data_IF_029020643221
#
_entry.id   IF_029020643221
#
_cell.length_a   1.000
_cell.length_b   1.000
_cell.length_c   1.000
_cell.angle_alpha   90.00
_cell.angle_beta   90.00
_cell.angle_gamma   90.00
#
_symmetry.space_group_name_H-M   'P 1'
#
loop_
_entity.id
_entity.type
_entity.pdbx_description
1 polymer ?
#
# COMPACT_ATOMS: atom_id res chain seq x y z
N UNK A 1 -13.56 12.82 -1.92
CA UNK A 1 -12.86 11.88 -3.15
C UNK A 1 -12.92 11.45 -3.96
N UNK A 2 -12.14 10.31 -4.47
CA UNK A 2 -12.65 10.35 -5.92
C UNK A 2 -12.04 8.64 -6.47
N UNK A 3 -12.88 7.89 -6.04
CA UNK A 3 -12.87 6.48 -5.90
C UNK A 3 -13.16 5.83 -7.82
N UNK A 4 -12.23 4.84 -8.72
CA UNK A 4 -12.37 4.25 -9.18
C UNK A 4 -13.20 2.89 -8.71
N UNK A 5 -14.37 2.59 -9.63
CA UNK A 5 -14.76 1.13 -9.06
C UNK A 5 -14.89 0.13 -10.45
N UNK A 6 -13.86 -1.28 -10.20
CA UNK A 6 -13.43 -2.07 -11.28
C UNK A 6 -14.29 -2.77 -10.89
N UNK A 7 -15.71 -3.51 -11.70
CA UNK A 7 -16.64 -4.26 -11.48
C UNK A 7 -17.52 -4.77 -12.01
N UNK A 8 -17.29 -5.61 -12.81
CA UNK A 8 -18.64 -6.30 -14.30
C UNK A 8 -19.95 -5.98 -13.78
N UNK A 9 -20.44 -6.66 -12.77
CA UNK A 9 -21.70 -6.60 -12.10
C UNK A 9 -21.98 -5.25 -11.59
N UNK A 10 -23.03 -4.81 -12.24
CA UNK A 10 -23.73 -3.27 -11.97
C UNK A 10 -24.97 -3.03 -11.04
N UNK A 11 -25.20 -4.34 -10.36
CA UNK A 11 -25.82 -4.54 -9.21
C UNK A 11 -24.82 -4.62 -8.13
N UNK A 12 -23.18 -5.01 -8.17
CA UNK A 12 -22.33 -5.19 -7.10
C UNK A 12 -21.62 -3.86 -6.92
N UNK A 13 -21.36 -3.05 -8.15
CA UNK A 13 -21.04 -1.75 -8.33
C UNK A 13 -22.06 -1.33 -7.24
N UNK A 14 -23.41 -0.75 -8.03
CA UNK A 14 -24.31 0.50 -7.29
C UNK A 14 -24.41 0.08 -5.94
N UNK A 15 -24.39 -1.68 -5.60
CA UNK A 15 -24.40 -1.89 -3.88
C UNK A 15 -22.81 -0.56 -3.39
N UNK A 16 -22.08 -1.23 -3.71
CA UNK A 16 -20.91 -0.85 -3.09
C UNK A 16 -20.44 0.79 -3.23
N UNK A 17 -21.21 1.57 -3.93
CA UNK A 17 -21.06 3.22 -3.95
C UNK A 17 -22.03 3.30 -3.23
N UNK A 18 -23.56 2.74 -2.93
CA UNK A 18 -24.40 3.25 -1.75
C UNK A 18 -23.82 3.16 -0.42
N UNK A 19 -23.28 2.09 -0.46
CA UNK A 19 -22.34 1.74 1.13
C UNK A 19 -21.08 3.07 1.16
N UNK A 20 -20.23 3.34 0.36
CA UNK A 20 -18.98 4.32 0.56
C UNK A 20 -19.69 5.34 0.41
N UNK A 21 -21.23 6.35 -0.21
CA UNK A 21 -21.61 7.30 0.03
C UNK A 21 -22.22 7.26 1.60
N UNK A 22 -22.76 6.26 1.76
CA UNK A 22 -23.49 6.18 3.24
C UNK A 22 -22.43 6.45 4.40
N UNK A 23 -21.25 5.97 4.23
CA UNK A 23 -20.21 6.07 5.49
C UNK A 23 -19.74 7.40 5.28
N UNK A 24 -19.27 7.81 3.99
CA UNK A 24 -18.56 9.30 3.77
C UNK A 24 -19.85 10.65 4.63
N UNK A 25 -20.77 10.56 4.07
CA UNK A 25 -21.53 11.18 4.68
C UNK A 25 -22.07 11.34 5.81
N UNK A 26 -21.60 9.60 6.72
CA UNK A 26 -21.43 10.03 8.48
C UNK A 26 -20.56 10.80 8.89
N UNK A 27 -19.43 11.18 7.92
CA UNK A 27 -18.21 11.54 8.02
C UNK A 27 -17.89 13.24 7.74
N UNK A 28 -19.43 13.32 7.22
CA UNK A 28 -18.53 15.23 6.37
C UNK A 28 -18.39 14.97 5.37
N UNK A 29 -17.97 13.88 4.81
CA UNK A 29 -17.30 13.63 3.30
C UNK A 29 -17.86 13.57 2.23
N UNK A 30 -17.59 13.59 0.96
CA UNK A 30 -17.53 13.10 -0.58
C UNK A 30 -17.27 12.80 -1.28
N UNK A 31 -17.48 11.90 -1.88
CA UNK A 31 -16.59 11.25 -3.62
C UNK A 31 -17.77 11.21 -5.17
N UNK A 32 -16.68 11.44 -5.84
CA UNK A 32 -17.14 10.86 -7.09
C UNK A 32 -16.52 9.55 -7.40
N UNK A 33 -17.27 9.01 -8.30
CA UNK A 33 -16.99 7.10 -9.00
C UNK A 33 -16.75 7.73 -10.41
N UNK A 34 -15.55 6.75 -10.52
CA UNK A 34 -15.48 6.27 -12.17
C UNK A 34 -15.70 4.75 -12.08
N UNK A 35 -16.73 4.34 -12.94
CA UNK A 35 -16.99 2.92 -13.08
C UNK A 35 -16.39 1.93 -14.04
N UNK A 36 -15.58 0.87 -14.01
CA UNK A 36 -15.06 -0.21 -15.22
C UNK A 36 -15.66 -1.01 -15.20
N UNK A 37 -16.40 -1.94 -16.37
CA UNK A 37 -16.80 -3.28 -16.31
C UNK A 37 -15.72 -4.08 -16.38
N UNK A 38 -14.45 -3.38 -17.01
CA UNK A 38 -13.34 -4.76 -16.83
C UNK A 38 -11.63 -4.10 -16.59
N UNK A 39 -10.81 -4.42 -16.32
CA UNK A 39 -9.75 -4.20 -16.10
C UNK A 39 -8.94 -3.96 -17.21
N UNK A 40 -8.95 -4.09 -18.16
CA UNK A 40 -8.76 -3.29 -19.51
C UNK A 40 -9.21 -1.82 -19.58
N UNK A 41 -9.99 -1.64 -19.75
CA UNK A 41 -10.98 -0.24 -19.51
C UNK A 41 -10.66 0.57 -18.25
N UNK A 42 -10.66 0.28 -17.20
CA UNK A 42 -10.02 1.12 -16.26
C UNK A 42 -8.35 1.09 -16.41
N UNK A 43 -7.37 0.15 -16.99
CA UNK A 43 -5.98 0.72 -17.79
C UNK A 43 -6.08 0.92 -18.37
N UNK A 44 -6.67 1.65 -19.47
CA UNK A 44 -6.75 2.18 -20.38
C UNK A 44 -7.03 3.81 -20.03
N UNK A 45 -7.96 3.85 -19.16
CA UNK A 45 -8.77 5.19 -18.63
C UNK A 45 -7.71 5.80 -17.43
N UNK A 46 -6.72 4.90 -16.75
CA UNK A 46 -6.16 5.22 -15.15
C UNK A 46 -5.45 6.31 -15.79
N UNK A 47 -5.21 7.37 -14.94
CA UNK A 47 -3.92 8.62 -15.15
C UNK A 47 -3.65 8.56 -13.51
N UNK A 48 -1.93 8.42 -13.57
CA UNK A 48 -1.61 8.80 -12.40
C UNK A 48 -1.96 9.92 -11.81
N UNK A 49 -2.78 10.06 -10.09
CA UNK A 49 -2.66 10.65 -9.29
C UNK A 49 -4.44 11.29 -9.82
N UNK A 50 -5.10 10.35 -10.54
CA UNK A 50 -6.27 10.46 -10.95
C UNK A 50 -7.68 10.05 -9.45
N UNK A 51 -7.42 9.27 -9.19
CA UNK A 51 -7.71 8.53 -7.89
C UNK A 51 -6.98 8.49 -6.75
N UNK A 52 -7.96 8.38 -5.44
CA UNK A 52 -7.61 8.25 -4.58
C UNK A 52 -7.53 6.69 -3.82
N UNK A 53 -8.55 5.61 -4.44
CA UNK A 53 -8.26 4.86 -4.03
C UNK A 53 -8.91 3.90 -5.60
N UNK A 54 -8.83 2.51 -5.49
CA UNK A 54 -9.50 1.68 -6.18
C UNK A 54 -10.22 0.32 -5.78
N UNK A 55 -11.43 0.24 -6.08
CA UNK A 55 -11.25 -0.92 -5.69
C UNK A 55 -12.28 -1.79 -6.71
N UNK A 56 -11.89 -3.13 -6.63
CA UNK A 56 -11.54 -3.85 -7.44
C UNK A 56 -12.02 -5.18 -7.38
N UNK A 57 -12.53 -5.73 -8.33
CA UNK A 57 -13.44 -7.08 -8.18
C UNK A 57 -11.98 -8.14 -8.79
N UNK A 58 -11.93 -9.10 -8.21
CA UNK A 58 -10.87 -10.50 -8.21
C UNK A 58 -11.38 -11.18 -9.67
N UNK A 59 -12.41 -11.01 -9.11
CA UNK A 59 -13.49 -12.07 -10.28
C UNK A 59 -14.01 -11.18 -11.64
N UNK A 60 -13.21 -10.43 -12.18
CA UNK A 60 -13.66 -9.87 -13.61
C UNK A 60 -13.93 -10.76 -14.68
N UNK A 61 -14.41 -10.03 -15.43
CA UNK A 61 -15.33 -11.19 -16.55
C UNK A 61 -14.20 -12.37 -17.25
N UNK A 62 -14.73 -13.30 -17.39
CA UNK A 62 -13.81 -14.95 -17.50
C UNK A 62 -13.25 -14.75 -18.93
N UNK A 63 -13.33 -13.53 -19.61
CA UNK A 63 -12.73 -13.78 -21.05
C UNK A 63 -11.52 -12.68 -21.29
N UNK A 64 -11.25 -11.89 -19.83
CA UNK A 64 -10.59 -10.55 -19.61
C UNK A 64 -9.56 -10.88 -19.02
N UNK A 65 -8.83 -9.39 -18.13
CA UNK A 65 -7.75 -9.87 -16.85
C UNK A 65 -8.80 -10.22 -15.82
N UNK A 66 -8.34 -10.76 -14.88
CA UNK A 66 -8.53 -10.87 -13.44
C UNK A 66 -8.35 -9.43 -12.64
N UNK A 67 -9.17 -9.20 -11.53
CA UNK A 67 -8.55 -8.22 -11.23
C UNK A 67 -7.05 -8.07 -10.40
N UNK A 68 -6.86 -9.08 -10.02
CA UNK A 68 -5.08 -9.49 -9.67
C UNK A 68 -4.67 -8.82 -10.57
N UNK A 69 -4.12 -9.40 -11.80
CA UNK A 69 -3.80 -9.08 -13.03
C UNK A 69 -3.58 -7.59 -13.47
N UNK A 70 -4.63 -7.41 -13.24
CA UNK A 70 -5.05 -5.82 -13.41
C UNK A 70 -4.21 -4.60 -12.18
N UNK A 71 -4.43 -5.06 -11.14
CA UNK A 71 -3.87 -4.78 -10.07
C UNK A 71 -2.25 -4.57 -10.13
N UNK A 72 -1.35 -5.91 -10.88
CA UNK A 72 -0.27 -5.95 -10.80
C UNK A 72 0.52 -4.81 -11.61
N UNK A 73 -0.49 -5.10 -12.73
CA UNK A 73 -0.65 -3.99 -14.56
C UNK A 73 -0.44 -2.77 -13.48
N UNK A 74 -0.76 -1.99 -12.91
CA UNK A 74 -1.52 -0.87 -12.32
C UNK A 74 -0.55 -0.41 -11.33
N UNK A 75 0.39 -1.65 -10.73
CA UNK A 75 1.20 -1.23 -10.03
C UNK A 75 2.48 -0.80 -10.32
N UNK A 76 2.31 -1.29 -11.86
CA UNK A 76 3.91 -0.28 -12.77
C UNK A 76 4.03 1.22 -12.44
N UNK A 77 3.11 1.70 -12.35
CA UNK A 77 2.43 3.48 -12.21
C UNK A 77 1.94 3.58 -11.52
N UNK A 78 1.49 2.87 -11.00
CA UNK A 78 0.83 3.54 -9.68
C UNK A 78 0.92 3.01 -8.23
N UNK A 79 2.13 2.92 -7.65
CA UNK A 79 3.19 1.91 -6.49
C UNK A 79 1.95 2.12 -5.27
N UNK A 80 1.93 3.53 -5.21
CA UNK A 80 1.25 4.26 -3.94
C UNK A 80 -0.90 4.12 -4.28
N UNK A 81 -0.97 3.91 -5.37
CA UNK A 81 -2.57 3.81 -5.00
C UNK A 81 -3.20 3.11 -3.94
N UNK A 82 -3.90 3.04 -3.35
CA UNK A 82 -4.30 2.01 -2.34
C UNK A 82 -5.48 1.66 -3.28
N UNK A 83 -5.42 -0.01 -3.15
CA UNK A 83 -6.53 -0.80 -3.55
C UNK A 83 -6.96 -1.51 -2.87
N UNK A 84 -7.81 -1.83 -3.00
CA UNK A 84 -9.57 -2.55 -2.01
C UNK A 84 -9.79 -3.75 -2.91
N UNK A 85 -9.66 -4.47 -2.89
CA UNK A 85 -10.20 -5.87 -3.48
C UNK A 85 -11.69 -6.49 -3.03
N UNK A 86 -12.02 -6.46 -3.59
CA UNK A 86 -13.96 -7.01 -3.48
C UNK A 86 -13.91 -8.90 -4.15
N UNK A 87 -14.32 -9.64 -3.49
CA UNK A 87 -14.34 -11.04 -3.80
C UNK A 87 -15.09 -11.69 -3.12
N UNK A 88 -16.07 -12.73 -4.14
CA UNK A 88 -16.76 -13.85 -3.51
C UNK A 88 -16.00 -14.80 -2.85
N UNK A 89 -14.91 -14.94 -3.15
CA UNK A 89 -14.06 -15.93 -2.81
C UNK A 89 -12.91 -15.61 -1.55
N UNK A 90 -12.69 -16.71 -0.77
CA UNK A 90 -11.70 -16.40 0.20
C UNK A 90 -10.33 -16.97 0.19
N UNK A 91 -10.07 -17.86 -0.80
CA UNK A 91 -8.45 -18.16 -0.98
C UNK A 91 -8.38 -17.50 -1.74
N UNK A 92 -8.52 -16.30 -2.67
CA UNK A 92 -7.55 -15.37 -2.89
C UNK A 92 -6.65 -14.65 -2.66
N UNK A 93 -6.61 -14.44 -1.25
CA UNK A 93 -5.63 -13.59 -0.37
C UNK A 93 -4.10 -13.97 -0.67
N UNK A 94 -3.76 -15.33 -0.92
CA UNK A 94 -1.93 -15.32 -1.13
C UNK A 94 -1.87 -14.73 -2.49
N UNK A 95 -2.97 -15.54 -3.63
CA UNK A 95 -2.23 -14.49 -5.10
C UNK A 95 -2.26 -13.04 -4.98
N UNK A 96 -3.38 -12.71 -4.34
CA UNK A 96 -3.70 -11.09 -4.32
C UNK A 96 -2.40 -10.09 -3.70
N UNK A 97 -1.90 -10.79 -3.06
CA UNK A 97 -1.23 -10.04 -2.32
C UNK A 97 0.18 -9.31 -2.52
N UNK A 98 0.48 -9.95 -3.97
CA UNK A 98 1.85 -9.60 -5.02
C UNK A 98 1.16 -8.42 -5.13
N UNK A 99 -0.09 -7.47 -5.07
CA UNK A 99 -0.04 -6.35 -5.52
C UNK A 99 -0.56 -5.61 -4.54
N UNK A 100 0.30 -5.81 -3.21
CA UNK A 100 -0.14 -4.82 -1.60
C UNK A 100 -1.57 -3.87 -1.86
N UNK A 101 -2.49 -4.94 -1.61
CA UNK A 101 -3.78 -4.30 -1.39
C UNK A 101 -4.02 -3.71 -0.01
N UNK A 102 -4.43 -2.77 0.11
CA UNK A 102 -4.92 -2.14 1.45
C UNK A 102 -5.17 -3.33 2.10
N UNK A 103 -6.65 -3.56 1.51
CA UNK A 103 -7.89 -4.37 2.29
C UNK A 103 -8.30 -5.50 1.12
N UNK A 104 -9.38 -6.43 2.02
CA UNK A 104 -9.56 -7.40 1.15
C UNK A 104 -11.57 -7.17 1.56
N UNK A 105 -12.11 -7.17 0.87
CA UNK A 105 -13.38 -6.95 0.95
C UNK A 105 -14.10 -8.58 0.64
N UNK A 106 -14.92 -9.08 1.44
CA UNK A 106 -15.55 -10.48 1.22
C UNK A 106 -17.54 -9.98 0.67
N UNK A 107 -17.52 -10.35 -0.79
CA UNK A 107 -19.13 -10.21 -1.29
C UNK A 107 -19.94 -11.40 -0.13
N UNK A 108 -21.08 -10.60 -0.57
CA UNK A 108 -21.66 -9.14 -0.05
C UNK A 108 -20.90 -8.23 0.74
N UNK A 109 -20.43 -6.96 0.53
CA UNK A 109 -20.14 -6.35 1.02
C UNK A 109 -20.63 -5.74 2.34
N UNK A 110 -19.87 -6.22 3.29
CA UNK A 110 -20.79 -5.87 4.84
C UNK A 110 -20.60 -4.55 4.84
N UNK A 111 -21.31 -3.48 5.68
CA UNK A 111 -21.17 -1.88 6.24
C UNK A 111 -19.90 -2.10 6.94
N UNK A 112 -19.43 -2.55 7.95
CA UNK A 112 -18.40 -2.76 8.75
C UNK A 112 -17.38 -3.10 8.44
N UNK A 113 -17.25 -3.82 7.39
CA UNK A 113 -15.96 -4.25 7.08
C UNK A 113 -15.83 -3.09 6.00
N UNK A 114 -16.72 -2.83 4.97
CA UNK A 114 -16.13 -1.66 4.00
C UNK A 114 -15.69 -0.20 4.82
N UNK A 115 -16.57 0.69 5.87
CA UNK A 115 -16.41 1.11 7.05
C UNK A 115 -14.51 1.18 7.64
N UNK A 116 -13.88 -0.25 8.01
CA UNK A 116 -12.79 -0.52 8.04
C UNK A 116 -12.06 -0.13 7.24
N UNK A 117 -11.72 -0.56 5.78
CA UNK A 117 -11.54 -0.35 4.79
C UNK A 117 -11.25 1.23 4.31
N UNK A 118 -12.35 2.01 4.38
CA UNK A 118 -11.78 3.28 4.09
C UNK A 118 -11.63 4.20 5.19
N UNK A 119 -11.67 4.06 6.23
CA UNK A 119 -10.64 4.20 7.36
C UNK A 119 -9.00 4.00 7.17
N UNK A 120 -8.83 2.72 6.70
CA UNK A 120 -7.52 2.54 5.94
C UNK A 120 -7.30 3.35 5.06
N UNK A 121 -7.87 3.71 3.90
CA UNK A 121 -7.89 4.83 2.86
C UNK A 121 -7.43 6.06 3.26
N UNK A 122 -8.25 6.52 4.42
CA UNK A 122 -8.00 7.74 5.27
C UNK A 122 -6.61 8.04 5.67
N UNK A 123 -6.22 7.14 6.48
CA UNK A 123 -5.07 7.23 7.16
C UNK A 123 -3.86 6.58 5.73
N UNK A 124 -3.91 5.98 5.42
CA UNK A 124 -3.05 6.01 3.81
C UNK A 124 -2.66 7.24 3.36
N UNK A 125 -4.05 7.62 3.20
CA UNK A 125 -3.79 9.53 2.34
C UNK A 125 -3.36 10.16 2.77
N UNK A 126 -3.57 10.01 4.60
CA UNK A 126 -2.93 11.39 5.35
C UNK A 126 -1.57 10.95 5.95
N UNK A 127 -0.87 9.71 5.51
CA UNK A 127 0.72 9.45 5.98
C UNK A 127 1.03 9.95 4.98
N UNK A 128 2.26 10.79 5.72
CA UNK A 128 3.10 11.65 5.01
C UNK A 128 4.12 11.04 4.14
N UNK A 129 4.03 11.59 2.72
CA UNK A 129 5.17 11.13 2.07
C UNK A 129 6.71 11.23 2.44
N UNK A 130 6.87 11.58 3.61
CA UNK A 130 8.33 11.83 3.83
C UNK A 130 7.92 11.91 5.64
N UNK A 131 9.14 11.09 6.09
CA UNK A 131 9.62 11.45 7.37
C UNK A 131 10.90 12.46 7.71
N UNK A 132 10.70 12.54 8.93
CA UNK A 132 11.75 13.72 9.63
C UNK A 132 12.61 13.09 10.72
N UNK A 133 14.06 12.98 10.42
CA UNK A 133 14.96 12.02 11.41
C UNK A 133 16.13 13.55 11.56
N UNK A 134 16.56 13.31 12.95
CA UNK A 134 18.02 13.84 13.16
C UNK A 134 19.46 12.59 12.86
N UNK A 135 19.29 13.11 11.97
CA UNK A 135 20.88 11.84 11.20
C UNK A 135 22.19 12.79 11.67
N UNK A 136 23.12 11.80 12.10
CA UNK A 136 24.26 11.74 12.56
C UNK A 136 25.39 12.45 11.61
N UNK A 137 25.76 13.19 11.20
CA UNK A 137 27.00 13.32 10.51
C UNK A 137 28.47 13.22 11.36
N UNK A 138 29.35 12.91 10.07
CA UNK A 138 30.87 12.73 10.84
C UNK A 138 31.07 14.02 11.64
N UNK A 139 32.07 13.25 13.09
CA UNK A 139 32.23 13.97 13.98
C UNK A 139 30.91 14.24 15.03
N UNK A 140 30.04 13.55 14.75
CA UNK A 140 28.71 13.55 16.02
C UNK A 140 27.72 14.75 15.79
N UNK A 141 28.02 15.92 14.67
CA UNK A 141 26.63 16.82 14.35
C UNK A 141 25.08 16.01 13.82
N UNK A 142 24.49 16.67 14.53
CA UNK A 142 22.75 16.08 13.44
C UNK A 142 22.85 17.13 12.91
N UNK A 143 22.24 16.96 11.97
CA UNK A 143 21.45 17.66 11.05
C UNK A 143 19.46 17.04 10.88
N UNK A 144 18.50 17.79 10.79
CA UNK A 144 17.45 17.17 10.40
C UNK A 144 17.37 16.99 8.73
N UNK A 145 17.49 15.21 8.77
CA UNK A 145 17.12 15.37 7.01
C UNK A 145 15.68 14.83 6.85
N UNK A 146 15.24 14.50 5.67
CA UNK A 146 13.75 14.15 4.94
C UNK A 146 13.90 12.94 4.28
N UNK A 147 13.74 11.80 4.26
CA UNK A 147 13.56 10.51 4.11
C UNK A 147 12.47 10.39 3.26
N UNK A 148 12.15 10.64 2.10
CA UNK A 148 10.91 10.01 1.29
C UNK A 148 10.67 8.51 1.71
N UNK A 149 9.00 8.41 1.94
CA UNK A 149 8.58 6.71 1.92
C UNK A 149 9.45 6.22 0.92
N UNK A 150 8.93 6.75 -0.57
CA UNK A 150 9.03 5.95 -1.86
C UNK A 150 10.82 5.50 -2.02
N UNK A 151 11.71 6.24 -1.53
CA UNK A 151 12.97 6.28 -1.07
C UNK A 151 13.61 5.11 -0.17
N UNK A 152 12.87 4.98 0.83
CA UNK A 152 13.23 3.89 2.45
C UNK A 152 13.18 2.56 1.83
N UNK A 153 14.19 1.67 1.70
CA UNK A 153 14.20 0.22 1.23
C UNK A 153 14.51 -0.15 2.53
N UNK A 154 15.27 -0.12 3.73
CA UNK A 154 15.07 -0.58 5.15
C UNK A 154 15.70 0.37 6.08
N UNK A 155 15.98 -0.15 7.04
CA UNK A 155 16.71 -0.11 8.23
C UNK A 155 17.27 -1.13 8.92
N UNK A 156 18.48 -0.90 9.37
CA UNK A 156 18.86 -2.14 10.43
C UNK A 156 20.29 -1.30 11.52
N UNK A 157 20.38 -1.73 12.30
CA UNK A 157 21.34 -1.91 13.54
C UNK A 157 22.85 -1.78 13.23
N UNK A 158 23.31 -1.06 12.86
CA UNK A 158 25.17 -1.39 12.40
C UNK A 158 26.27 -0.53 13.81
N UNK A 159 26.72 -0.96 14.39
CA UNK A 159 27.43 0.08 15.02
C UNK A 159 26.71 1.04 16.53
N UNK A 160 25.43 0.21 16.85
CA UNK A 160 25.06 0.83 17.98
C UNK A 160 23.99 2.06 17.34
N UNK A 161 23.79 2.29 16.26
CA UNK A 161 23.39 3.13 15.36
C UNK A 161 22.35 2.57 14.31
N UNK A 162 21.00 3.14 14.21
CA UNK A 162 20.02 2.60 13.37
C UNK A 162 20.51 3.35 12.15
N UNK A 163 20.63 2.80 11.17
CA UNK A 163 20.79 3.23 9.76
C UNK A 163 20.03 2.99 8.80
N UNK A 164 19.43 3.87 8.17
CA UNK A 164 18.30 4.16 7.28
C UNK A 164 18.89 3.97 5.98
N UNK A 165 18.60 2.70 4.92
CA UNK A 165 19.15 2.85 3.75
C UNK A 165 18.05 3.09 2.91
N UNK A 166 18.52 3.99 2.19
CA UNK A 166 17.74 4.44 0.89
C UNK A 166 17.81 4.36 -0.55
N UNK A 167 17.22 4.84 -1.36
CA UNK A 167 17.85 4.81 -3.01
C UNK A 167 18.59 5.56 -2.99
N UNK A 168 18.77 6.75 -2.30
CA UNK A 168 19.38 7.90 -2.46
C UNK A 168 20.72 8.40 -1.81
N UNK A 169 21.17 7.11 -0.54
CA UNK A 169 21.95 6.83 0.46
C UNK A 169 21.89 6.61 1.41
N UNK A 170 22.46 6.33 2.23
CA UNK A 170 22.20 5.63 3.77
C UNK A 170 22.47 7.12 4.40
N UNK A 171 21.34 7.09 5.69
CA UNK A 171 21.12 7.59 6.75
C UNK A 171 21.44 7.51 8.36
N UNK A 172 22.23 7.62 9.18
CA UNK A 172 22.48 7.11 10.73
C UNK A 172 21.97 7.61 11.18
N UNK A 173 21.02 7.06 12.05
CA UNK A 173 20.26 7.84 13.28
C UNK A 173 20.03 7.31 14.82
N UNK A 174 20.55 8.37 16.02
CA UNK A 174 20.62 7.58 16.99
C UNK A 174 18.62 7.11 17.30
N UNK A 175 17.98 7.21 16.58
CA UNK A 175 16.33 6.66 17.53
C UNK A 175 16.07 5.18 17.64
N UNK A 176 15.47 4.67 17.78
CA UNK A 176 15.75 3.15 18.39
C UNK A 176 14.45 2.93 17.30
N UNK A 177 14.48 1.29 17.10
CA UNK A 177 13.31 0.83 15.85
C UNK A 177 12.00 1.34 16.39
N UNK A 178 11.67 1.28 17.93
CA UNK A 178 10.35 1.53 18.01
C UNK A 178 9.85 3.40 18.04
N UNK A 179 11.19 4.09 17.98
CA UNK A 179 10.53 5.74 17.82
C UNK A 179 10.80 5.81 16.29
N UNK A 180 11.42 4.76 15.28
CA UNK A 180 11.42 4.81 13.49
C UNK A 180 9.74 4.53 13.36
N UNK A 181 9.54 3.12 14.12
CA UNK A 181 8.27 2.74 13.52
C UNK A 181 7.18 3.88 13.94
N UNK A 182 7.28 4.49 14.99
CA UNK A 182 5.96 5.55 15.46
C UNK A 182 6.28 6.84 14.62
N UNK A 183 6.93 7.47 13.58
CA UNK A 183 7.22 8.26 12.95
C UNK A 183 6.62 7.66 11.34
N UNK A 184 6.49 6.37 10.93
CA UNK A 184 6.11 5.71 10.04
C UNK A 184 4.88 5.63 9.91
N UNK A 185 4.35 5.29 8.69
CA UNK A 185 2.69 5.21 8.27
C UNK A 185 2.33 4.04 8.69
N UNK A 186 1.57 3.86 9.40
CA UNK A 186 0.95 2.55 10.04
C UNK A 186 -0.17 1.69 8.91
N UNK A 187 -0.30 1.01 8.50
CA UNK A 187 -0.79 -0.21 7.52
C UNK A 187 -0.02 -0.68 6.61
N UNK A 188 1.01 -1.56 7.42
CA UNK A 188 1.72 -2.77 6.74
C UNK A 188 2.40 -2.52 5.66
N UNK A 189 2.85 -1.62 5.41
CA UNK A 189 3.83 -0.96 4.58
C UNK A 189 5.41 -1.58 5.08
N UNK A 190 5.38 -1.39 6.05
CA UNK A 190 6.89 -1.63 7.34
C UNK A 190 6.48 -2.49 7.98
N UNK A 191 7.37 -3.40 7.79
CA UNK A 191 7.66 -4.61 8.98
C UNK A 191 9.15 -4.61 9.28
N UNK A 192 8.43 -4.90 10.63
CA UNK A 192 9.55 -5.68 11.87
C UNK A 192 10.07 -7.11 11.70
N UNK A 193 11.30 -7.37 11.00
CA UNK A 193 11.74 -8.62 11.60
C UNK A 193 12.27 -8.95 12.68
N UNK A 194 12.17 -10.08 13.66
CA UNK A 194 12.48 -10.32 14.31
C UNK A 194 14.24 -10.32 14.82
N UNK A 195 14.79 -9.82 13.66
CA UNK A 195 16.17 -10.08 13.77
C UNK A 195 16.60 -8.80 13.55
N UNK A 196 15.56 -7.32 14.02
CA UNK A 196 16.30 -6.16 14.11
C UNK A 196 16.21 -5.65 12.16
N UNK A 197 16.06 -6.09 11.83
CA UNK A 197 15.79 -5.58 10.62
C UNK A 197 14.23 -4.86 10.23
N UNK A 198 13.86 -3.77 10.07
CA UNK A 198 12.98 -2.85 9.51
C UNK A 198 13.04 -3.04 7.61
N UNK A 199 11.80 -3.36 6.83
CA UNK A 199 11.83 -3.77 5.71
C UNK A 199 10.52 -3.00 5.16
N UNK A 200 10.92 -2.07 4.34
CA UNK A 200 9.44 -1.33 3.29
C UNK A 200 9.07 -2.59 2.43
N UNK A 201 8.55 -3.30 2.50
CA UNK A 201 7.66 -3.78 1.27
C UNK A 201 7.15 -3.31 0.14
N UNK A 202 6.93 -2.18 0.18
CA UNK A 202 7.01 -1.70 -1.39
C UNK A 202 7.94 -1.52 -2.54
N UNK A 203 9.36 -1.71 -1.49
CA UNK A 203 10.48 -2.27 -2.26
C UNK A 203 10.87 -3.77 -2.32
N UNK A 204 10.02 -4.90 -1.91
CA UNK A 204 10.16 -6.35 -1.98
C UNK A 204 9.68 -6.62 -3.52
N UNK A 205 11.02 -7.37 -4.26
CA UNK A 205 10.57 -7.89 -5.44
C UNK A 205 9.90 -9.23 -5.27
N UNK A 206 10.36 -10.17 -4.36
CA UNK A 206 10.03 -12.09 -4.06
C UNK A 206 10.57 -12.12 -2.93
N UNK A 207 9.85 -13.01 -2.40
CA UNK A 207 10.09 -13.74 -1.08
C UNK A 207 10.36 -15.21 -1.48
N UNK A 208 11.42 -15.74 -1.22
CA UNK A 208 11.62 -17.19 -1.16
C UNK A 208 11.31 -18.49 -0.19
N UNK A 209 11.00 -19.25 -0.87
CA UNK A 209 10.58 -20.90 0.31
C UNK A 209 11.52 -20.89 1.84
N UNK A 210 12.49 -20.52 1.42
CA UNK A 210 13.46 -20.05 2.97
C UNK A 210 13.13 -18.82 3.77
N UNK A 211 12.29 -18.29 3.39
CA UNK A 211 12.00 -16.83 3.97
C UNK A 211 13.04 -15.67 3.43
N UNK A 212 13.81 -15.90 2.52
CA UNK A 212 14.69 -14.83 1.70
C UNK A 212 14.34 -13.94 0.99
N UNK A 213 14.55 -12.84 1.25
CA UNK A 213 13.85 -11.31 0.64
C UNK A 213 14.47 -10.35 0.23
N UNK A 214 14.01 -10.42 -1.35
CA UNK A 214 14.88 -9.73 -2.45
C UNK A 214 14.08 -8.15 -2.63
N UNK A 215 15.06 -7.33 -2.80
CA UNK A 215 14.57 -5.66 -2.67
C UNK A 215 15.18 -5.63 -4.65
N UNK A 216 14.07 -4.30 -4.87
CA UNK A 216 14.73 -3.51 -6.00
C UNK A 216 15.60 -2.89 -6.07
N UNK A 217 16.55 -3.13 -5.07
CA UNK A 217 17.97 -2.49 -5.52
C UNK A 217 18.99 -3.46 -5.38
N UNK A 218 18.30 -5.14 -5.58
CA UNK A 218 19.52 -6.23 -5.40
C UNK A 218 19.59 -6.88 -3.99
N UNK A 219 19.57 -6.28 -2.70
CA UNK A 219 19.50 -6.34 -1.24
C UNK A 219 18.66 -7.56 -1.35
N UNK A 220 19.65 -8.68 -0.54
CA UNK A 220 18.66 -9.85 0.17
C UNK A 220 19.07 -9.92 1.32
N UNK A 221 17.78 -10.40 1.86
CA UNK A 221 17.61 -10.25 3.68
C UNK A 221 17.05 -11.55 3.90
N UNK A 222 17.72 -12.53 4.62
CA UNK A 222 17.02 -13.66 5.49
C UNK A 222 16.25 -13.29 6.44
N UNK A 223 14.79 -13.52 6.94
CA UNK A 223 13.92 -12.54 7.43
C UNK A 223 13.22 -13.92 8.40
#
# INVERSE_FOLDING_TARGET
>A
MHFAIVEDLKIDQKHLIHLIQENLEKHGETACFDCYESGEAFLEAFRPGLFNAVFMDIMLDRNGRNGIDTALELRKSAERLPIVFTTSERDYSLQGYRAHPLDYLLKPVEEKALAWGLDEIRTFLAAPAYIEIQAVLGRGQASTQRILLDDFLYAETQNHRLIIHTRSGDAATRLSFSELMALLPKGGRFYMSGRGLLINFSQVTSVDEDGSVHLKNGGCFFC
#
